data_IF_957242789316
#
_entry.id   IF_957242789316
#
_cell.length_a   1.000
_cell.length_b   1.000
_cell.length_c   1.000
_cell.angle_alpha   90.00
_cell.angle_beta   90.00
_cell.angle_gamma   90.00
#
_symmetry.space_group_name_H-M   'P 1'
#
loop_
_entity.id
_entity.type
_entity.pdbx_description
1 polymer ?
#
# COMPACT_ATOMS: atom_id res chain seq x y z
N UNK A 1 -21.97 -29.90 -39.66
CA UNK A 1 -22.18 -28.40 -38.72
C UNK A 1 -21.03 -28.26 -38.07
N UNK A 2 -20.12 -27.05 -39.25
CA UNK A 2 -18.39 -26.97 -38.79
C UNK A 2 -18.79 -25.83 -37.63
N UNK A 3 -17.94 -25.74 -36.78
CA UNK A 3 -18.07 -24.33 -35.55
C UNK A 3 -16.63 -23.57 -35.66
N UNK A 4 -16.30 -22.37 -36.22
CA UNK A 4 -15.30 -21.82 -36.37
C UNK A 4 -15.17 -21.02 -34.95
N UNK A 5 -13.95 -21.08 -34.55
CA UNK A 5 -13.29 -21.14 -33.60
C UNK A 5 -13.11 -19.07 -33.71
N UNK A 6 -13.33 -18.37 -33.31
CA UNK A 6 -13.39 -16.74 -32.96
C UNK A 6 -11.38 -16.91 -32.47
N UNK A 7 -11.06 -16.34 -32.97
CA UNK A 7 -9.72 -16.00 -32.62
C UNK A 7 -9.67 -14.30 -31.35
N UNK A 8 -9.19 -14.62 -30.53
CA UNK A 8 -8.71 -13.94 -29.25
C UNK A 8 -7.90 -12.99 -29.87
N UNK A 9 -8.11 -11.43 -30.07
CA UNK A 9 -7.00 -10.69 -29.95
C UNK A 9 -6.14 -10.47 -28.78
N UNK A 10 -5.26 -10.52 -28.61
CA UNK A 10 -4.78 -10.23 -27.39
C UNK A 10 -3.91 -8.55 -27.55
N UNK A 11 -4.14 -7.72 -27.04
CA UNK A 11 -3.75 -6.27 -26.88
C UNK A 11 -2.39 -6.39 -26.40
N UNK A 12 -1.03 -6.50 -26.80
CA UNK A 12 0.14 -6.45 -26.79
C UNK A 12 0.62 -5.00 -25.89
N UNK A 13 1.07 -4.53 -25.04
CA UNK A 13 1.29 -3.14 -24.66
C UNK A 13 2.65 -4.03 -24.82
N UNK A 14 3.62 -3.11 -25.52
CA UNK A 14 4.92 -3.06 -26.06
C UNK A 14 5.55 -1.97 -24.80
N UNK A 15 6.11 -2.18 -24.33
CA UNK A 15 7.11 -1.17 -23.10
C UNK A 15 8.11 -0.85 -23.98
N UNK A 16 8.38 -0.07 -24.72
CA UNK A 16 10.19 0.64 -25.31
C UNK A 16 10.69 1.14 -24.29
N UNK A 17 11.75 -0.25 -23.85
CA UNK A 17 12.82 0.22 -23.04
C UNK A 17 13.67 0.44 -24.34
N UNK A 18 14.47 1.59 -23.92
CA UNK A 18 15.95 2.01 -25.22
C UNK A 18 17.20 1.33 -24.14
N UNK A 19 17.53 -0.05 -24.69
CA UNK A 19 19.26 -0.79 -24.36
C UNK A 19 19.99 0.31 -24.96
N UNK A 20 21.07 0.53 -24.27
CA UNK A 20 22.18 1.02 -24.54
C UNK A 20 23.05 -0.41 -24.68
N UNK A 21 23.65 -0.40 -25.22
CA UNK A 21 24.50 -1.76 -25.26
C UNK A 21 26.05 -1.48 -25.04
N UNK A 22 26.15 -2.09 -23.99
CA UNK A 22 27.89 -2.24 -23.32
C UNK A 22 28.05 -3.77 -23.55
N UNK A 23 29.52 -3.83 -23.95
CA UNK A 23 29.47 -5.10 -24.79
C UNK A 23 29.61 -6.21 -23.61
N UNK A 24 29.85 -7.30 -24.06
CA UNK A 24 30.49 -8.51 -23.25
C UNK A 24 31.62 -8.74 -23.00
N UNK A 25 32.81 -8.73 -21.68
CA UNK A 25 33.98 -8.99 -21.91
C UNK A 25 33.66 -10.30 -20.36
N UNK A 26 33.54 -11.50 -21.05
CA UNK A 26 33.70 -12.98 -20.33
C UNK A 26 35.07 -13.20 -19.43
N UNK A 27 34.88 -13.19 -18.04
CA UNK A 27 35.36 -13.40 -16.80
C UNK A 27 34.78 -13.98 -15.48
N UNK A 28 34.98 -15.50 -15.42
CA UNK A 28 34.97 -16.17 -14.37
C UNK A 28 34.35 -16.08 -12.81
N UNK A 29 33.49 -16.25 -12.36
CA UNK A 29 32.58 -16.48 -11.20
C UNK A 29 33.30 -15.81 -9.85
N UNK A 30 32.76 -15.39 -9.84
CA UNK A 30 32.83 -15.07 -7.99
C UNK A 30 31.34 -13.95 -7.79
N UNK A 31 30.93 -14.72 -7.23
CA UNK A 31 29.75 -14.02 -6.45
C UNK A 31 30.69 -12.66 -5.44
N UNK A 32 30.50 -11.26 -5.94
CA UNK A 32 30.63 -10.53 -4.99
C UNK A 32 29.64 -10.08 -4.88
N UNK A 33 29.02 -9.06 -3.44
CA UNK A 33 28.18 -8.69 -2.85
C UNK A 33 28.56 -7.21 -3.45
N UNK A 34 28.27 -6.13 -4.03
CA UNK A 34 28.01 -5.01 -4.47
C UNK A 34 27.55 -4.07 -3.45
N UNK A 35 27.59 -4.23 -2.51
CA UNK A 35 27.67 -3.06 -1.46
C UNK A 35 28.33 -1.47 -2.44
N UNK A 36 27.19 -0.79 -3.34
CA UNK A 36 27.45 0.35 -3.51
C UNK A 36 27.75 1.74 -2.45
N UNK A 37 29.32 1.63 -1.88
CA UNK A 37 29.56 2.53 -1.40
C UNK A 37 29.82 3.97 -1.97
N UNK A 38 29.00 4.93 -2.06
CA UNK A 38 29.85 6.45 -2.41
C UNK A 38 31.29 6.62 -1.98
N UNK A 39 32.41 6.09 -2.53
CA UNK A 39 33.45 6.50 -1.97
C UNK A 39 33.60 8.20 -2.45
N UNK A 40 33.55 9.17 -1.54
CA UNK A 40 34.52 10.56 -2.25
C UNK A 40 35.91 10.35 -2.28
N UNK A 41 36.31 10.63 -3.34
CA UNK A 41 37.89 11.19 -3.42
C UNK A 41 38.21 11.53 -2.38
N UNK A 42 39.95 11.24 -1.73
CA UNK A 42 40.79 11.80 -1.20
C UNK A 42 40.52 13.38 -1.90
N UNK A 43 40.60 13.76 -2.98
CA UNK A 43 40.82 15.03 -3.22
C UNK A 43 39.26 15.61 -2.91
N UNK A 44 38.20 15.24 -2.87
CA UNK A 44 36.74 15.69 -2.74
C UNK A 44 36.90 16.22 -1.14
N UNK A 45 37.51 15.27 -0.30
CA UNK A 45 37.37 15.54 1.33
C UNK A 45 38.74 16.46 1.41
N UNK A 46 39.90 16.83 0.68
CA UNK A 46 40.59 17.77 0.94
C UNK A 46 39.82 18.90 0.10
N UNK A 47 39.35 19.40 -0.30
CA UNK A 47 38.44 20.29 -0.84
C UNK A 47 37.31 20.89 0.51
N UNK A 48 36.79 20.03 0.84
CA UNK A 48 35.36 20.46 1.83
C UNK A 48 36.53 20.71 3.09
N UNK A 49 37.69 20.15 3.15
CA UNK A 49 38.76 20.98 4.23
C UNK A 49 39.56 21.97 4.36
N UNK A 50 39.80 22.27 2.85
CA UNK A 50 39.91 24.03 2.49
C UNK A 50 39.04 24.70 2.94
N UNK A 51 37.78 24.67 2.43
CA UNK A 51 36.97 25.39 2.19
C UNK A 51 36.59 26.20 3.82
N UNK A 52 36.95 25.31 4.76
CA UNK A 52 36.70 25.54 6.18
C UNK A 52 37.40 26.48 6.69
N UNK A 53 39.05 26.47 6.04
CA UNK A 53 39.89 27.47 6.63
C UNK A 53 40.01 29.04 6.33
N UNK A 54 39.29 29.22 5.24
CA UNK A 54 39.50 30.90 4.62
C UNK A 54 38.47 31.63 4.80
N UNK A 55 37.25 31.71 6.01
CA UNK A 55 36.63 32.20 6.46
C UNK A 55 37.21 33.37 7.52
N UNK A 56 37.82 34.71 7.88
CA UNK A 56 38.05 34.95 8.57
C UNK A 56 37.07 35.81 9.77
N UNK A 57 36.82 35.66 10.57
CA UNK A 57 36.08 36.42 12.13
C UNK A 57 35.06 37.02 11.50
N UNK A 58 33.72 36.60 12.43
CA UNK A 58 33.80 37.71 13.48
C UNK A 58 33.34 37.01 15.49
N UNK A 59 33.48 37.28 15.80
CA UNK A 59 33.29 36.55 17.80
C UNK A 59 31.83 37.24 17.22
N UNK A 60 31.17 36.04 17.91
CA UNK A 60 29.84 35.84 19.01
C UNK A 60 29.82 34.53 18.89
N UNK A 61 29.01 34.26 20.31
CA UNK A 61 28.78 32.80 20.53
C UNK A 61 27.69 32.42 19.56
N UNK A 62 26.72 32.96 19.24
CA UNK A 62 25.56 32.47 18.53
C UNK A 62 26.18 31.97 17.24
N UNK A 63 26.89 32.84 16.28
CA UNK A 63 27.38 32.14 14.92
C UNK A 63 27.80 30.94 15.24
N UNK A 64 28.98 30.54 16.28
CA UNK A 64 30.18 30.01 16.32
C UNK A 64 28.53 28.22 16.70
N UNK A 65 27.90 28.46 17.46
CA UNK A 65 26.81 27.49 17.65
C UNK A 65 26.03 27.01 16.29
N UNK A 66 25.50 28.69 15.76
CA UNK A 66 24.73 27.86 13.96
C UNK A 66 25.37 27.09 13.04
N UNK A 67 27.22 27.40 13.16
CA UNK A 67 27.83 26.82 12.50
C UNK A 67 28.35 25.49 12.57
N UNK A 68 28.40 25.21 14.34
CA UNK A 68 28.63 23.29 14.52
C UNK A 68 27.30 22.87 13.79
N UNK A 69 25.87 23.42 14.18
CA UNK A 69 24.47 23.22 14.05
C UNK A 69 24.57 22.56 12.43
N UNK A 70 24.71 23.53 11.73
CA UNK A 70 25.33 23.17 9.96
C UNK A 70 26.40 21.85 9.90
N UNK A 71 27.62 21.96 10.48
CA UNK A 71 28.36 21.24 10.47
C UNK A 71 27.85 19.54 11.12
N UNK A 72 27.34 19.47 12.16
CA UNK A 72 26.68 18.14 12.59
C UNK A 72 25.49 17.63 11.66
N UNK A 73 24.82 18.49 10.54
CA UNK A 73 23.51 18.35 10.09
C UNK A 73 24.29 17.91 8.45
N UNK A 74 25.51 18.41 8.25
CA UNK A 74 26.37 17.74 6.67
C UNK A 74 26.92 16.56 7.27
N UNK A 75 27.41 16.46 8.19
CA UNK A 75 28.12 14.95 8.61
C UNK A 75 27.18 13.86 8.97
N UNK A 76 25.76 14.45 9.23
CA UNK A 76 24.44 13.61 9.31
C UNK A 76 24.03 12.89 7.87
N UNK A 77 24.33 13.79 6.87
CA UNK A 77 23.80 13.74 5.47
C UNK A 77 25.12 12.89 4.99
N UNK A 78 26.10 12.67 5.45
CA UNK A 78 27.33 11.77 5.08
C UNK A 78 27.31 10.38 5.84
N UNK A 79 26.74 10.15 6.73
CA UNK A 79 26.51 9.01 7.16
C UNK A 79 25.84 8.06 6.38
N UNK A 80 26.61 6.60 5.82
CA UNK A 80 26.04 6.02 5.10
C UNK A 80 23.99 5.32 5.72
N UNK A 81 23.14 6.03 4.65
CA UNK A 81 21.84 5.60 5.28
C UNK A 81 21.73 4.03 5.00
N UNK A 82 21.08 3.23 5.94
CA UNK A 82 20.12 1.66 5.34
C UNK A 82 19.57 2.14 4.12
N UNK A 83 19.86 0.95 3.36
CA UNK A 83 18.99 0.36 2.09
C UNK A 83 17.90 -0.38 2.28
N UNK A 84 16.68 0.06 2.07
CA UNK A 84 16.08 -0.93 1.64
C UNK A 84 16.67 -2.60 0.94
N UNK A 85 16.58 -3.47 1.94
CA UNK A 85 16.89 -5.29 0.95
C UNK A 85 15.71 -5.09 -0.15
N UNK A 86 16.11 -5.40 -0.98
CA UNK A 86 15.33 -5.77 -2.56
C UNK A 86 15.51 -7.13 -2.41
N UNK A 87 15.99 -7.77 -2.05
CA UNK A 87 15.77 -9.79 -2.03
C UNK A 87 15.16 -10.00 -0.48
N UNK A 88 14.17 -8.86 0.07
CA UNK A 88 12.89 -9.20 1.25
C UNK A 88 12.01 -9.87 0.40
N UNK A 89 11.38 -10.33 1.66
CA UNK A 89 9.98 -11.10 1.00
C UNK A 89 8.90 -9.93 0.80
N UNK A 90 8.99 -8.52 0.97
CA UNK A 90 8.22 -7.36 0.68
C UNK A 90 8.09 -7.20 -0.63
N UNK A 91 9.17 -7.53 -1.53
CA UNK A 91 9.11 -7.32 -2.55
C UNK A 91 9.54 -8.36 -3.85
N UNK A 92 9.47 -9.53 -3.23
CA UNK A 92 9.74 -10.87 -3.71
C UNK A 92 8.12 -11.85 -3.51
N UNK A 93 7.30 -11.27 -2.76
CA UNK A 93 6.20 -11.95 -2.75
C UNK A 93 5.45 -11.32 -3.90
N UNK A 94 5.05 -12.24 -4.63
CA UNK A 94 4.00 -12.03 -5.78
C UNK A 94 2.57 -11.21 -5.44
N UNK A 95 2.11 -11.24 -4.35
CA UNK A 95 1.14 -10.68 -3.65
C UNK A 95 1.75 -9.05 -3.56
N UNK A 96 2.61 -9.36 -3.02
CA UNK A 96 2.91 -8.19 -1.97
C UNK A 96 3.89 -7.05 -2.69
N UNK A 97 4.31 -7.22 -4.11
CA UNK A 97 5.54 -6.52 -4.51
C UNK A 97 5.23 -5.26 -5.03
N UNK A 98 3.80 -4.91 -6.00
CA UNK A 98 3.23 -4.07 -6.49
C UNK A 98 3.19 -2.78 -5.83
N UNK A 99 2.67 -3.47 -4.46
CA UNK A 99 1.91 -2.42 -3.01
C UNK A 99 3.20 -1.80 -2.23
N UNK A 100 4.28 -2.88 -2.65
CA UNK A 100 5.32 -2.35 -1.75
C UNK A 100 5.96 -1.69 -2.59
N UNK A 101 6.35 -1.39 -4.09
CA UNK A 101 7.15 -0.65 -4.50
C UNK A 101 5.76 0.55 -4.18
N UNK A 102 4.88 0.75 -4.33
CA UNK A 102 4.02 2.01 -4.44
C UNK A 102 4.42 2.53 -2.95
N UNK A 103 3.94 1.66 -2.05
CA UNK A 103 4.82 2.45 -0.43
C UNK A 103 6.39 2.23 -0.37
N UNK A 104 7.14 2.33 -1.11
CA UNK A 104 8.97 2.55 -1.37
C UNK A 104 9.44 3.34 -0.52
N UNK A 105 8.67 4.66 -1.09
CA UNK A 105 8.84 5.77 -0.33
C UNK A 105 8.61 5.91 1.23
N UNK A 106 8.12 5.04 1.80
CA UNK A 106 8.10 4.86 3.53
C UNK A 106 9.27 4.68 4.06
N UNK A 107 9.74 3.71 3.44
CA UNK A 107 10.87 3.05 3.90
C UNK A 107 12.17 4.07 4.27
N UNK A 108 12.01 4.90 2.92
CA UNK A 108 13.22 5.99 3.24
C UNK A 108 13.08 6.74 3.99
N UNK A 109 11.77 7.02 4.63
CA UNK A 109 11.43 7.85 5.50
C UNK A 109 11.36 7.44 7.26
N UNK A 110 12.19 6.59 7.44
CA UNK A 110 11.98 5.76 8.69
C UNK A 110 13.17 6.81 9.17
N UNK A 111 12.79 6.89 10.50
CA UNK A 111 13.83 7.38 11.49
C UNK A 111 15.55 6.75 11.67
N UNK A 112 15.75 6.40 10.30
CA UNK A 112 16.35 5.14 9.66
C UNK A 112 17.92 5.47 9.63
N UNK A 113 18.80 5.43 10.49
CA UNK A 113 20.01 5.05 10.09
C UNK A 113 20.55 3.88 10.54
N UNK A 114 19.55 3.06 11.17
CA UNK A 114 19.58 1.20 11.34
C UNK A 114 18.77 0.56 10.60
N UNK A 115 19.71 -0.34 9.87
CA UNK A 115 19.33 -1.77 9.06
C UNK A 115 18.41 -2.31 9.91
N UNK A 116 18.24 -2.17 11.09
CA UNK A 116 16.92 -3.71 12.10
C UNK A 116 16.16 -2.31 11.72
N UNK A 117 15.91 -1.24 12.24
CA UNK A 117 14.39 -0.67 11.82
C UNK A 117 13.78 -0.61 10.36
N UNK A 118 15.04 -0.55 9.33
CA UNK A 118 14.37 -0.77 8.18
C UNK A 118 14.09 -2.51 7.83
N UNK A 119 14.68 -3.20 8.12
CA UNK A 119 14.14 -4.81 8.16
C UNK A 119 12.77 -4.57 9.38
N UNK A 120 12.76 -4.39 10.73
CA UNK A 120 11.31 -4.29 11.11
C UNK A 120 10.50 -3.88 10.61
N UNK A 121 10.64 -2.45 9.86
CA UNK A 121 9.35 -1.94 9.16
C UNK A 121 8.93 -2.95 7.84
N UNK A 122 10.44 -3.56 6.98
CA UNK A 122 9.43 -3.93 5.83
C UNK A 122 9.02 -5.51 5.99
N UNK A 123 9.66 -5.75 7.52
CA UNK A 123 8.53 -7.06 7.63
C UNK A 123 7.40 -7.03 8.06
N UNK A 124 6.97 -5.77 9.29
CA UNK A 124 5.34 -5.48 9.79
C UNK A 124 4.60 -4.88 8.26
N UNK A 125 5.45 -4.35 7.44
CA UNK A 125 4.55 -3.87 5.88
C UNK A 125 4.35 -4.94 5.00
N UNK A 126 5.30 -5.78 5.03
CA UNK A 126 5.13 -6.92 4.58
C UNK A 126 3.91 -8.15 4.83
N UNK A 127 3.73 -8.40 6.14
CA UNK A 127 2.74 -9.15 7.07
C UNK A 127 1.48 -8.23 6.50
N UNK A 128 1.28 -7.13 7.08
CA UNK A 128 0.26 -6.03 6.68
C UNK A 128 -0.53 -6.32 5.43
N UNK A 129 0.77 -6.37 4.11
CA UNK A 129 0.38 -6.47 2.93
C UNK A 129 -0.19 -7.57 2.72
N UNK A 130 0.33 -8.57 2.88
CA UNK A 130 -0.35 -10.04 2.88
C UNK A 130 -1.10 -10.40 3.47
N UNK A 131 -1.35 -9.76 4.83
CA UNK A 131 -2.89 -10.46 5.66
C UNK A 131 -3.84 -9.60 4.41
N UNK A 132 -3.70 -8.46 4.36
CA UNK A 132 -4.82 -7.99 3.54
C UNK A 132 -5.17 -8.55 1.97
N UNK A 133 -4.03 -9.31 1.84
CA UNK A 133 -4.37 -9.75 -0.06
C UNK A 133 -5.00 -11.54 0.12
N UNK A 134 -4.52 -12.21 1.41
CA UNK A 134 -4.44 -13.48 1.48
C UNK A 134 -5.55 -13.71 2.10
N UNK A 135 -5.67 -13.01 3.23
CA UNK A 135 -7.32 -13.40 3.92
C UNK A 135 -8.51 -12.35 2.83
N UNK A 136 -8.46 -12.53 2.05
CA UNK A 136 -9.52 -12.57 0.93
C UNK A 136 -9.19 -13.30 -0.50
N UNK A 137 -9.66 -14.78 0.03
CA UNK A 137 -9.76 -15.59 -1.02
C UNK A 137 -10.42 -14.82 -2.16
N UNK A 138 -9.28 -14.60 -3.14
CA UNK A 138 -10.03 -13.89 -4.81
C UNK A 138 -11.43 -14.33 -5.09
N UNK A 139 -11.80 -15.40 -5.30
CA UNK A 139 -12.47 -16.23 -5.81
C UNK A 139 -13.79 -16.19 -5.31
N UNK A 140 -13.78 -16.10 -3.66
CA UNK A 140 -15.10 -15.88 -2.72
C UNK A 140 -14.97 -14.78 -1.74
N UNK A 141 -14.75 -13.91 -2.43
CA UNK A 141 -14.73 -12.75 -1.45
C UNK A 141 -15.64 -11.88 -1.85
N UNK A 142 -16.41 -11.37 -0.54
CA UNK A 142 -17.49 -10.54 -1.08
C UNK A 142 -17.34 -9.13 -0.61
N UNK A 143 -18.54 -8.11 -1.20
CA UNK A 143 -17.60 -6.76 -1.29
C UNK A 143 -17.74 -6.50 0.35
N UNK A 144 -18.12 -7.07 0.87
CA UNK A 144 -18.25 -6.55 2.64
C UNK A 144 -16.82 -6.83 3.29
N UNK A 145 -16.40 -8.45 2.80
CA UNK A 145 -14.90 -9.08 3.41
C UNK A 145 -13.75 -7.98 2.84
N UNK A 146 -13.93 -7.78 1.35
CA UNK A 146 -12.98 -6.51 0.72
C UNK A 146 -13.17 -5.67 1.15
N UNK A 147 -14.09 -4.87 1.80
CA UNK A 147 -14.53 -3.44 2.43
C UNK A 147 -13.98 -3.37 3.73
N UNK A 148 -14.20 -4.97 4.76
CA UNK A 148 -12.97 -4.89 5.98
C UNK A 148 -11.88 -5.04 5.63
N UNK A 149 -11.33 -6.12 4.46
CA UNK A 149 -9.87 -5.97 4.74
C UNK A 149 -8.78 -4.54 4.03
N UNK A 150 -9.92 -3.74 2.96
CA UNK A 150 -9.01 -2.04 2.71
C UNK A 150 -9.44 -1.70 4.11
N UNK A 151 -9.83 -1.40 5.13
CA UNK A 151 -10.25 -0.55 6.17
C UNK A 151 -9.25 -0.67 7.39
N UNK A 152 -8.92 -2.50 7.19
CA UNK A 152 -8.26 -2.49 8.59
C UNK A 152 -6.37 -2.29 7.93
N UNK A 153 -6.19 -2.86 6.41
CA UNK A 153 -4.88 -2.80 5.96
C UNK A 153 -4.57 -0.93 6.10
N UNK A 154 -5.37 -0.06 5.45
CA UNK A 154 -5.19 1.54 5.76
C UNK A 154 -5.35 1.59 7.39
N UNK A 155 -5.80 1.17 8.23
CA UNK A 155 -5.61 1.18 9.18
C UNK A 155 -4.15 0.41 10.02
N UNK A 156 -4.07 -0.23 9.65
CA UNK A 156 -2.44 -0.66 10.05
C UNK A 156 -1.19 -0.04 9.51
N UNK A 157 -1.61 0.17 8.27
CA UNK A 157 -0.42 1.16 7.45
C UNK A 157 -0.65 2.41 8.59
N UNK A 158 -1.33 3.37 8.95
CA UNK A 158 -1.06 4.41 9.63
C UNK A 158 -0.59 4.04 10.80
N UNK A 159 -0.83 2.62 11.57
CA UNK A 159 0.06 2.47 12.82
C UNK A 159 1.42 2.19 12.75
N UNK A 160 1.79 1.65 11.19
CA UNK A 160 3.54 1.49 11.00
C UNK A 160 3.85 2.97 10.79
N UNK A 161 3.04 3.78 10.01
CA UNK A 161 3.58 5.18 9.79
C UNK A 161 4.01 5.87 11.06
N UNK A 162 3.03 5.83 12.19
CA UNK A 162 2.96 6.38 13.81
C UNK A 162 4.35 5.62 14.39
N UNK A 163 4.56 4.63 14.11
CA UNK A 163 5.47 3.69 15.16
C UNK A 163 6.96 3.72 14.34
N UNK A 164 7.54 3.73 13.11
CA UNK A 164 8.47 4.00 12.12
C UNK A 164 9.14 5.18 11.56
N UNK A 165 7.95 6.25 11.04
CA UNK A 165 7.90 7.63 10.65
C UNK A 165 8.35 8.31 11.55
N UNK A 166 9.39 9.15 11.46
CA UNK A 166 9.26 10.73 12.76
C UNK A 166 7.98 11.46 12.35
N UNK A 167 7.74 11.80 13.57
CA UNK A 167 6.14 12.84 13.33
C UNK A 167 6.59 14.29 12.65
N UNK A 168 7.93 14.74 12.24
CA UNK A 168 8.16 15.64 11.27
C UNK A 168 7.63 14.74 10.11
N UNK A 169 7.34 14.20 9.90
CA UNK A 169 7.11 13.15 8.41
C UNK A 169 6.07 12.28 8.14
N UNK A 170 4.98 12.08 9.15
CA UNK A 170 4.39 11.46 9.31
C UNK A 170 3.00 11.57 8.11
N UNK A 171 2.61 13.38 8.46
CA UNK A 171 1.68 13.48 7.31
C UNK A 171 2.07 13.29 6.38
N UNK A 172 3.30 13.43 5.63
CA UNK A 172 3.96 12.77 4.21
C UNK A 172 3.98 11.71 4.09
N UNK A 173 4.44 10.74 5.00
CA UNK A 173 3.97 9.24 4.83
C UNK A 173 2.61 8.74 4.71
N UNK A 174 1.58 9.44 5.62
CA UNK A 174 0.22 8.87 5.52
C UNK A 174 -0.38 9.18 3.77
N UNK A 175 -0.06 10.32 3.21
CA UNK A 175 -0.48 10.45 2.13
C UNK A 175 0.30 9.69 1.12
N UNK A 176 0.65 8.81 1.19
CA UNK A 176 1.34 7.85 0.38
C UNK A 176 0.10 6.36 0.49
N UNK A 177 0.25 5.90 1.83
CA UNK A 177 -1.15 5.35 2.62
C UNK A 177 -2.47 5.67 1.65
N UNK A 178 -2.56 6.87 1.95
CA UNK A 178 -3.62 7.52 1.06
C UNK A 178 -4.00 7.48 -0.44
N UNK A 179 -2.82 6.98 -1.04
CA UNK A 179 -2.79 7.59 -2.10
C UNK A 179 -2.87 5.38 -2.64
N UNK A 180 -2.09 4.49 -2.26
CA UNK A 180 -1.97 3.32 -2.40
C UNK A 180 -4.09 2.97 -2.20
N UNK A 181 -4.54 3.25 -0.86
CA UNK A 181 -6.07 2.30 -1.04
C UNK A 181 -6.67 3.27 -2.02
N UNK A 182 -6.80 4.33 -1.98
CA UNK A 182 -7.57 5.24 -2.88
C UNK A 182 -7.39 4.96 -4.27
N UNK A 183 -6.06 4.36 -4.85
CA UNK A 183 -6.11 3.43 -6.04
C UNK A 183 -7.06 2.52 -6.21
N UNK A 184 -6.77 1.64 -4.91
CA UNK A 184 -7.88 0.43 -4.64
C UNK A 184 -9.00 0.44 -4.60
N UNK A 185 -9.39 1.03 -4.12
CA UNK A 185 -10.78 1.90 -3.71
C UNK A 185 -11.08 2.34 -5.40
N UNK A 186 -10.38 3.13 -6.28
CA UNK A 186 -10.47 3.28 -7.31
C UNK A 186 -11.00 2.47 -9.03
N UNK A 187 -10.07 1.46 -8.25
CA UNK A 187 -9.87 0.18 -9.23
C UNK A 187 -11.30 -0.94 -8.98
N UNK A 188 -11.29 -1.10 -7.93
CA UNK A 188 -12.61 -1.53 -7.32
C UNK A 188 -14.07 -1.14 -7.58
N UNK A 189 -14.42 0.24 -7.91
CA UNK A 189 -15.62 1.00 -8.58
C UNK A 189 -15.90 1.12 -9.95
N UNK A 190 -14.36 0.95 -10.58
CA UNK A 190 -14.13 0.45 -11.92
C UNK A 190 -14.95 -0.56 -12.30
N UNK A 191 -14.27 -1.94 -11.52
CA UNK A 191 -15.01 -3.18 -11.91
C UNK A 191 -16.23 -3.07 -11.56
N UNK A 192 -16.59 -2.59 -10.74
CA UNK A 192 -18.05 -2.70 -10.41
C UNK A 192 -18.96 -2.23 -11.42
N UNK A 193 -18.37 -1.01 -11.79
CA UNK A 193 -19.14 -0.01 -12.98
C UNK A 193 -19.24 -1.14 -14.43
N UNK A 194 -18.25 -1.18 -14.59
CA UNK A 194 -17.91 -2.67 -15.83
C UNK A 194 -18.96 -3.84 -15.55
N UNK A 195 -19.23 -3.88 -14.45
CA UNK A 195 -19.94 -5.25 -14.30
C UNK A 195 -21.14 -4.95 -14.40
N UNK A 196 -21.74 -3.61 -13.76
CA UNK A 196 -23.02 -3.09 -13.92
C UNK A 196 -23.25 -2.49 -15.14
N UNK A 197 -23.01 -2.25 -16.17
CA UNK A 197 -23.00 -2.09 -17.13
C UNK A 197 -22.75 -3.27 -18.28
N UNK A 198 -22.09 -3.77 -18.03
CA UNK A 198 -22.51 -5.37 -18.63
C UNK A 198 -23.46 -6.05 -18.53
N UNK A 199 -23.97 -6.22 -16.44
CA UNK A 199 -25.55 -6.96 -16.23
C UNK A 199 -26.73 -5.64 -17.35
N UNK A 200 -26.60 -4.70 -17.45
CA UNK A 200 -27.50 -3.61 -17.58
C UNK A 200 -27.44 -3.99 -19.50
N UNK A 201 -26.69 -4.55 -20.05
CA UNK A 201 -26.50 -4.60 -21.11
C UNK A 201 -27.15 -6.03 -21.80
N UNK A 202 -26.96 -7.07 -20.96
CA UNK A 202 -27.11 -8.60 -20.79
C UNK A 202 -29.18 -8.00 -20.73
N UNK A 203 -29.22 -7.73 -19.59
CA UNK A 203 -30.89 -7.12 -19.09
C UNK A 203 -31.63 -6.78 -20.03
N UNK A 204 -31.08 -5.63 -21.12
CA UNK A 204 -31.30 -5.00 -22.17
C UNK A 204 -31.92 -5.92 -23.27
N UNK A 205 -30.80 -7.14 -23.22
CA UNK A 205 -30.78 -8.27 -24.66
C UNK A 205 -32.02 -9.42 -23.83
N UNK A 206 -32.01 -9.84 -23.28
CA UNK A 206 -32.44 -10.90 -22.45
C UNK A 206 -33.40 -10.57 -21.45
N UNK A 207 -33.64 -9.87 -20.84
CA UNK A 207 -34.35 -9.87 -19.69
C UNK A 207 -35.95 -8.79 -19.75
N UNK A 208 -36.60 -9.20 -18.60
CA UNK A 208 -37.62 -8.80 -18.17
C UNK A 208 -37.74 -7.35 -18.15
N UNK A 209 -38.85 -6.79 -18.26
CA UNK A 209 -38.90 -5.20 -17.50
C UNK A 209 -38.38 -4.75 -16.19
N UNK A 210 -38.60 -5.59 -15.34
CA UNK A 210 -38.28 -5.44 -13.68
C UNK A 210 -36.50 -5.75 -13.72
N UNK A 211 -36.48 -6.58 -14.15
CA UNK A 211 -34.76 -6.58 -14.45
C UNK A 211 -34.19 -5.78 -15.30
N UNK A 212 -34.06 -5.32 -15.93
CA UNK A 212 -33.92 -4.31 -16.85
C UNK A 212 -33.84 -2.99 -15.95
N UNK A 213 -35.16 -2.91 -15.03
CA UNK A 213 -35.31 -1.57 -14.05
C UNK A 213 -34.14 -2.04 -12.91
N UNK A 214 -34.24 -3.10 -12.12
CA UNK A 214 -33.09 -3.30 -11.09
C UNK A 214 -32.30 -2.94 -11.85
N UNK A 215 -31.47 -3.70 -13.00
CA UNK A 215 -29.95 -3.03 -13.20
C UNK A 215 -29.74 -2.06 -13.33
N UNK A 216 -30.69 -1.03 -14.22
CA UNK A 216 -30.49 0.73 -14.51
C UNK A 216 -30.29 1.15 -12.87
N UNK A 217 -30.87 0.81 -12.25
CA UNK A 217 -31.11 1.23 -10.58
C UNK A 217 -29.82 1.39 -9.79
N UNK A 218 -29.12 0.12 -10.36
CA UNK A 218 -27.92 -0.32 -9.60
C UNK A 218 -26.36 0.64 -10.30
N UNK A 219 -26.67 0.56 -11.31
CA UNK A 219 -25.80 1.48 -12.48
C UNK A 219 -25.61 2.89 -11.73
N UNK A 220 -27.04 3.73 -11.65
CA UNK A 220 -26.92 4.92 -11.13
C UNK A 220 -27.32 4.84 -9.76
N UNK A 221 -26.68 3.77 -8.76
CA UNK A 221 -26.82 3.83 -7.44
C UNK A 221 -25.13 3.79 -7.27
N UNK A 222 -24.18 3.25 -8.30
CA UNK A 222 -22.94 3.35 -8.38
C UNK A 222 -22.40 4.36 -8.82
N UNK A 223 -22.58 5.25 -9.33
CA UNK A 223 -22.31 6.34 -10.02
C UNK A 223 -22.99 7.61 -8.82
N UNK A 224 -23.61 7.27 -8.12
CA UNK A 224 -23.78 8.88 -7.55
C UNK A 224 -23.20 8.22 -6.03
N UNK A 225 -21.86 6.83 -5.91
CA UNK A 225 -21.49 6.75 -4.81
C UNK A 225 -22.51 6.25 -3.55
N UNK A 226 -23.99 5.91 -3.66
CA UNK A 226 -24.86 5.29 -3.13
C UNK A 226 -25.12 3.92 -3.04
N UNK A 227 -24.27 3.10 -4.05
CA UNK A 227 -24.68 1.44 -3.77
C UNK A 227 -24.21 1.01 -2.95
N UNK A 228 -24.59 -0.39 -2.33
CA UNK A 228 -24.12 -1.27 -0.85
C UNK A 228 -22.97 -1.09 -0.85
N UNK A 229 -21.83 -1.82 -1.61
CA UNK A 229 -20.75 -1.56 -1.19
C UNK A 229 -19.74 -0.53 -0.93
N UNK A 230 -20.38 0.88 -1.86
CA UNK A 230 -19.76 1.93 -1.40
C UNK A 230 -19.68 2.37 0.07
N UNK A 231 -21.30 2.18 0.65
CA UNK A 231 -21.98 2.68 1.93
C UNK A 231 -21.12 1.75 2.78
N UNK A 232 -21.00 0.50 2.46
CA UNK A 232 -20.24 -0.53 3.22
C UNK A 232 -18.96 0.02 3.27
N UNK A 233 -18.16 0.36 2.64
CA UNK A 233 -16.69 0.75 2.77
C UNK A 233 -16.05 1.73 3.22
N UNK A 234 -17.20 3.19 2.81
CA UNK A 234 -17.36 4.19 3.30
C UNK A 234 -17.99 3.91 4.93
N UNK A 235 -18.57 3.39 5.58
CA UNK A 235 -18.81 2.97 7.12
C UNK A 235 -17.50 2.55 8.03
N UNK A 236 -16.86 1.34 7.04
CA UNK A 236 -16.08 0.48 7.63
C UNK A 236 -14.96 1.56 7.92
N UNK A 237 -14.50 2.18 6.44
CA UNK A 237 -12.97 2.96 6.55
C UNK A 237 -13.49 4.41 7.49
N UNK A 238 -14.44 5.17 8.26
CA UNK A 238 -15.02 5.84 8.96
C UNK A 238 -14.81 5.07 10.50
N UNK A 239 -15.41 4.21 10.70
CA UNK A 239 -15.01 3.25 11.83
C UNK A 239 -13.83 3.06 11.97
N UNK A 240 -12.96 2.53 11.21
CA UNK A 240 -11.35 2.98 11.53
C UNK A 240 -10.68 3.97 11.86
N UNK A 241 -11.07 4.92 11.31
CA UNK A 241 -10.23 6.28 11.10
C UNK A 241 -10.58 7.27 12.56
N UNK A 242 -11.59 6.95 13.04
CA UNK A 242 -12.35 7.78 14.44
C UNK A 242 -12.61 7.04 15.57
N UNK A 243 -12.81 5.62 15.36
CA UNK A 243 -12.46 4.63 16.66
C UNK A 243 -11.49 5.09 17.76
N UNK A 244 -12.18 5.21 19.04
CA UNK A 244 -11.12 5.18 20.39
C UNK A 244 -10.33 3.60 20.52
N UNK A 245 -11.10 2.93 20.28
CA UNK A 245 -10.24 1.24 20.34
C UNK A 245 -11.05 0.49 18.84
N UNK A 246 -10.35 -0.78 18.74
CA UNK A 246 -10.60 -1.75 18.04
C UNK A 246 -12.16 -2.68 18.04
N UNK A 247 -12.49 -2.42 19.45
CA UNK A 247 -13.59 -3.28 20.07
C UNK A 247 -14.67 -2.21 19.02
N UNK A 248 -14.67 -1.10 19.35
CA UNK A 248 -15.70 -0.68 18.77
C UNK A 248 -16.11 -0.68 17.05
N UNK A 249 -14.78 -0.99 16.38
CA UNK A 249 -14.59 -1.13 14.92
C UNK A 249 -15.32 -2.43 14.65
N UNK A 250 -14.71 -3.25 15.84
CA UNK A 250 -15.32 -4.65 14.60
C UNK A 250 -16.67 -4.60 15.25
N UNK A 251 -17.50 -4.08 16.37
CA UNK A 251 -18.48 -3.94 16.58
C UNK A 251 -19.79 -3.47 15.56
N UNK A 252 -18.97 -2.33 14.99
CA UNK A 252 -19.31 -1.56 13.59
C UNK A 252 -19.38 -2.67 12.33
N UNK A 253 -18.57 -3.08 12.26
CA UNK A 253 -18.24 -4.08 11.12
C UNK A 253 -19.16 -5.49 11.12
N UNK A 254 -19.39 -6.01 12.23
CA UNK A 254 -20.62 -6.63 12.91
C UNK A 254 -22.08 -5.95 12.37
N UNK A 255 -22.52 -5.06 12.82
CA UNK A 255 -23.86 -4.37 12.43
C UNK A 255 -23.88 -4.10 10.93
N UNK A 256 -22.59 -3.32 10.13
CA UNK A 256 -22.79 -3.61 8.65
C UNK A 256 -23.15 -4.69 7.94
N UNK A 257 -22.21 -6.25 8.64
CA UNK A 257 -22.49 -7.55 7.93
C UNK A 257 -24.21 -7.83 8.21
N UNK A 258 -24.75 -7.53 9.52
CA UNK A 258 -26.08 -7.76 9.95
C UNK A 258 -27.23 -7.36 9.01
N UNK A 259 -26.90 -5.79 8.74
CA UNK A 259 -28.03 -5.15 7.82
C UNK A 259 -28.18 -5.22 6.38
N UNK A 260 -27.45 -6.68 6.18
CA UNK A 260 -27.70 -6.79 4.42
C UNK A 260 -29.58 -7.81 4.34
N UNK A 261 -29.43 -6.67 3.22
CA UNK A 261 -31.22 -6.94 3.70
C UNK A 261 -32.08 -8.08 3.11
N UNK A 262 -31.43 -9.02 2.18
CA UNK A 262 -31.49 -10.30 1.58
C UNK A 262 -31.98 -11.67 2.49
N UNK A 263 -33.46 -12.13 2.34
CA UNK A 263 -33.12 -13.11 3.83
C UNK A 263 -32.96 -14.47 2.93
N UNK A 264 -32.45 -14.93 2.27
CA UNK A 264 -32.84 -16.59 2.02
C UNK A 264 -31.37 -16.47 1.07
N UNK A 265 -30.81 -16.24 0.43
CA UNK A 265 -29.41 -16.10 0.34
C UNK A 265 -28.27 -15.50 1.36
N UNK A 266 -28.69 -14.19 1.79
CA UNK A 266 -27.69 -13.73 2.71
C UNK A 266 -27.26 -14.25 4.09
N UNK A 267 -28.30 -15.19 4.76
CA UNK A 267 -27.72 -16.13 5.61
C UNK A 267 -26.11 -16.83 5.13
N UNK A 268 -26.38 -17.58 4.67
CA UNK A 268 -24.32 -18.20 4.30
C UNK A 268 -23.67 -17.30 4.11
N UNK A 269 -24.01 -15.47 3.15
CA UNK A 269 -23.25 -14.95 3.53
C UNK A 269 -22.96 -13.66 4.33
N UNK A 270 -23.89 -13.98 5.22
CA UNK A 270 -23.91 -13.34 6.56
C UNK A 270 -22.45 -14.27 7.25
N UNK A 271 -22.81 -15.23 7.31
CA UNK A 271 -22.14 -16.21 8.31
C UNK A 271 -20.58 -16.51 8.02
N UNK A 272 -20.18 -16.91 6.26
CA UNK A 272 -19.11 -16.37 6.21
C UNK A 272 -18.62 -15.29 6.49
N UNK A 273 -18.99 -13.64 6.00
CA UNK A 273 -18.32 -12.39 6.34
C UNK A 273 -18.22 -12.70 7.76
N UNK A 274 -19.07 -12.90 9.11
CA UNK A 274 -18.93 -13.33 10.01
C UNK A 274 -17.58 -14.21 10.67
N UNK A 275 -17.45 -14.79 10.12
CA UNK A 275 -16.11 -16.13 10.21
C UNK A 275 -14.78 -15.24 9.84
N UNK A 276 -14.59 -14.85 8.65
CA UNK A 276 -13.99 -13.85 8.46
C UNK A 276 -13.83 -12.66 8.73
N UNK A 277 -14.76 -11.79 9.63
CA UNK A 277 -14.65 -10.59 10.47
C UNK A 277 -13.74 -11.34 11.62
N UNK A 278 -13.31 -12.87 11.99
CA UNK A 278 -12.77 -13.40 13.15
C UNK A 278 -11.48 -13.47 13.05
N UNK A 279 -11.26 -13.54 11.63
CA UNK A 279 -10.06 -13.59 11.14
C UNK A 279 -9.87 -12.70 11.32
N UNK A 280 -9.97 -11.61 10.60
CA UNK A 280 -8.99 -10.34 11.03
C UNK A 280 -9.27 -9.33 12.20
N UNK A 281 -9.78 -9.92 12.92
CA UNK A 281 -9.65 -9.40 14.66
C UNK A 281 -8.42 -10.68 15.09
N UNK A 282 -8.23 -11.71 14.88
CA UNK A 282 -7.15 -12.60 15.25
C UNK A 282 -5.63 -11.82 14.84
N UNK A 283 -5.94 -11.63 13.11
CA UNK A 283 -4.83 -10.90 12.54
C UNK A 283 -4.36 -9.56 12.71
N UNK A 284 -5.55 -8.62 13.56
CA UNK A 284 -5.30 -7.44 14.27
C UNK A 284 -4.60 -7.23 15.33
N UNK A 285 -4.89 -8.60 16.16
CA UNK A 285 -4.46 -8.57 17.61
C UNK A 285 -2.56 -9.09 16.92
N UNK A 286 -2.33 -10.27 16.87
CA UNK A 286 -1.50 -10.25 16.32
C UNK A 286 -0.20 -9.73 15.95
N UNK A 287 -1.02 -8.38 14.77
CA UNK A 287 -0.39 -7.24 14.41
C UNK A 287 -0.05 -6.40 15.21
N UNK A 288 -0.95 -6.24 16.37
CA UNK A 288 -0.45 -5.34 17.47
C UNK A 288 0.21 -5.93 18.81
N UNK A 289 0.36 -6.88 18.76
CA UNK A 289 1.34 -7.50 19.34
C UNK A 289 2.61 -7.76 18.91
N UNK A 290 3.25 -7.37 18.00
CA UNK A 290 3.67 -7.73 16.93
C UNK A 290 4.31 -6.16 16.54
N UNK A 291 3.92 -4.99 17.56
CA UNK A 291 4.29 -3.61 17.29
C UNK A 291 4.92 -3.39 18.84
N UNK A 292 4.21 -4.21 19.81
CA UNK A 292 5.13 -3.95 21.21
C UNK A 292 6.32 -3.93 21.46
#
# INVERSE_FOLDING_TARGET
MRIEQGTSSVVDFAVRTTAGSVGVDEITGKSVAASSSVMLSAEALSRLQQETHDSGSPTTSEAKQSTLATQVNRLALLQPQALPDLGSPLYNDPYTADDATALNSLLFMTDGNSQKTLDDFSTAMHQVLRDGVVGLNRYDSSDTAEAMSLSLTEAKLYKLVEKYIPADRQQQASGYVDALIGSKIAFREAVHLQLAQSTLETAQQHGTAAYIADAQRYLDELHQGNARPQKELNIMRDATQHADNMDDVFHTFTKVINATPHPDQAQESIKAALAQLEVYRNQWQAFTQSLS
#
